data_IF_440453338736
#
_entry.id   IF_440453338736
#
_cell.length_a   1.000
_cell.length_b   1.000
_cell.length_c   1.000
_cell.angle_alpha   90.00
_cell.angle_beta   90.00
_cell.angle_gamma   90.00
#
_symmetry.space_group_name_H-M   'P 1'
#
loop_
_entity.id
_entity.type
_entity.pdbx_description
1 polymer ?
#
# COMPACT_ATOMS: atom_id res chain seq x y z
N UNK A 1 -1.09 4.11 4.86
CA UNK A 1 -0.90 2.55 4.83
C UNK A 1 -0.05 1.57 5.37
N UNK A 2 -0.20 0.52 6.27
CA UNK A 2 0.92 0.33 6.61
C UNK A 2 1.02 -1.34 6.56
N UNK A 3 1.66 -2.44 6.47
CA UNK A 3 1.46 -3.58 5.92
C UNK A 3 2.16 -4.21 7.48
N UNK A 4 1.42 -4.79 8.51
CA UNK A 4 1.50 -5.58 9.54
C UNK A 4 2.81 -6.57 9.44
N UNK A 5 3.14 -7.30 8.24
CA UNK A 5 4.25 -8.50 8.20
C UNK A 5 5.08 -7.93 7.32
N UNK A 6 4.94 -6.72 6.73
CA UNK A 6 6.52 -6.60 6.25
C UNK A 6 7.19 -5.36 7.35
N UNK A 7 6.26 -4.77 7.99
CA UNK A 7 6.49 -3.75 9.09
C UNK A 7 7.10 -2.14 8.09
N UNK A 8 6.26 -2.08 7.37
CA UNK A 8 6.17 -1.27 6.16
C UNK A 8 5.23 0.08 6.13
N UNK A 9 5.64 1.28 6.25
CA UNK A 9 4.37 2.39 6.12
C UNK A 9 4.35 2.68 4.85
N UNK A 10 3.49 2.64 4.06
CA UNK A 10 3.54 3.64 2.36
C UNK A 10 2.23 4.36 3.12
N UNK A 11 3.63 6.17 2.51
CA UNK A 11 2.62 7.13 2.60
C UNK A 11 1.61 7.17 1.41
N UNK A 12 0.52 7.94 2.16
CA UNK A 12 -0.86 8.32 0.58
C UNK A 12 -0.22 9.25 -0.38
N UNK A 13 0.77 10.10 -0.28
CA UNK A 13 0.95 11.02 -0.95
C UNK A 13 1.64 10.30 -2.09
N UNK A 14 1.95 9.09 -1.62
CA UNK A 14 3.34 8.15 -2.68
C UNK A 14 2.51 7.03 -3.11
N UNK A 15 1.59 6.98 -2.82
CA UNK A 15 0.53 5.77 -3.20
C UNK A 15 0.51 5.85 -4.72
N UNK A 16 -0.09 6.70 -5.21
CA UNK A 16 -0.24 6.64 -6.50
C UNK A 16 0.91 6.50 -7.32
N UNK A 17 2.03 7.27 -7.26
CA UNK A 17 3.53 7.18 -7.93
C UNK A 17 3.75 5.87 -7.60
N UNK A 18 4.22 5.17 -6.54
CA UNK A 18 4.20 3.74 -6.06
C UNK A 18 3.13 2.23 -6.93
N UNK A 19 2.31 2.85 -6.94
CA UNK A 19 1.15 1.81 -7.91
C UNK A 19 1.69 1.95 -9.38
N UNK A 20 2.02 3.56 -9.98
CA UNK A 20 2.01 3.34 -11.27
C UNK A 20 3.09 3.02 -11.40
N UNK A 21 4.37 2.64 -10.67
CA UNK A 21 6.23 2.40 -10.62
C UNK A 21 5.51 0.87 -11.22
N UNK A 22 4.66 -0.15 -10.17
CA UNK A 22 4.56 -1.17 -10.15
C UNK A 22 4.05 -1.70 -10.98
N UNK A 23 2.64 -0.91 -11.62
CA UNK A 23 2.53 -1.59 -12.80
C UNK A 23 3.24 -1.19 -14.05
N UNK A 24 3.78 -0.78 -14.26
CA UNK A 24 4.75 -0.16 -15.24
C UNK A 24 5.70 -1.61 -15.27
N UNK A 25 6.50 -1.54 -14.33
CA UNK A 25 7.51 -2.24 -13.84
C UNK A 25 7.55 -3.63 -13.78
N UNK A 26 6.40 -3.96 -13.03
CA UNK A 26 6.14 -5.43 -12.75
C UNK A 26 4.28 -5.95 -12.92
N UNK A 27 3.77 -4.78 -13.79
CA UNK A 27 2.28 -5.25 -13.81
C UNK A 27 1.67 -5.55 -12.76
N UNK A 28 1.91 -4.90 -11.59
CA UNK A 28 1.41 -5.30 -10.13
C UNK A 28 0.34 -3.98 -10.04
N UNK A 29 -0.98 -4.22 -9.57
CA UNK A 29 -2.02 -3.82 -9.09
C UNK A 29 -2.37 -3.87 -7.66
N UNK A 30 -1.29 -4.50 -6.61
CA UNK A 30 -1.31 -4.61 -5.36
C UNK A 30 -1.98 -3.34 -4.26
N UNK A 31 -1.04 -2.45 -4.71
CA UNK A 31 -1.32 -1.32 -3.76
C UNK A 31 -2.69 -0.39 -4.13
N UNK A 32 -3.30 -0.72 -5.45
CA UNK A 32 -4.63 -0.13 -6.21
C UNK A 32 -6.07 -0.57 -5.32
N UNK A 33 -5.70 -2.88 -5.28
CA UNK A 33 -6.31 -3.32 -4.10
C UNK A 33 -6.10 -3.08 -2.60
N UNK A 34 -5.47 -2.45 -2.26
CA UNK A 34 -5.04 -1.94 -0.65
C UNK A 34 -4.11 -3.03 0.16
N UNK A 35 -3.09 -4.05 -0.92
CA UNK A 35 -2.52 -5.15 -0.31
C UNK A 35 -1.09 -4.94 -0.57
N UNK A 36 -0.31 -5.09 0.45
CA UNK A 36 1.38 -5.02 -0.23
C UNK A 36 1.91 -5.35 -1.19
N UNK A 37 2.29 -4.98 -1.99
CA UNK A 37 3.03 -5.45 -3.02
C UNK A 37 4.37 -6.50 -2.75
N UNK A 38 5.02 -6.77 -1.79
CA UNK A 38 5.88 -7.86 -1.46
C UNK A 38 5.24 -8.84 -0.43
N UNK A 39 4.38 -8.80 -0.02
CA UNK A 39 4.20 -10.06 0.82
C UNK A 39 1.95 -10.64 0.43
N UNK A 40 1.63 -9.77 -0.02
CA UNK A 40 0.91 -9.73 -1.02
C UNK A 40 -0.77 -9.50 1.04
N UNK A 41 -0.09 -9.51 1.73
CA UNK A 41 -0.79 -8.87 2.81
C UNK A 41 -2.16 -7.69 2.80
N UNK A 42 -3.18 -7.76 3.13
CA UNK A 42 -3.56 -6.11 3.27
C UNK A 42 -2.87 -5.56 3.69
N UNK A 43 -2.95 -3.83 3.59
CA UNK A 43 -2.65 -2.86 4.08
C UNK A 43 -3.74 -2.26 5.45
N UNK A 44 -3.00 -1.77 6.07
CA UNK A 44 -4.20 -1.04 7.42
C UNK A 44 -3.70 0.06 6.97
N UNK A 45 -5.09 0.70 6.57
CA UNK A 45 -5.15 2.40 6.51
C UNK A 45 -5.18 3.32 8.16
N UNK A 46 -4.30 3.15 8.37
CA UNK A 46 -3.50 4.20 9.81
C UNK A 46 -4.17 5.48 10.30
N UNK A 47 -4.50 6.22 8.81
CA UNK A 47 -4.98 7.47 8.45
C UNK A 47 -6.30 7.35 9.04
N UNK A 48 -7.12 6.74 9.14
CA UNK A 48 -8.87 6.16 8.74
C UNK A 48 -8.66 6.05 10.29
N UNK A 49 -7.79 5.96 11.05
CA UNK A 49 -8.00 5.71 12.75
C UNK A 49 -8.50 7.41 13.96
N UNK A 50 -9.00 8.17 12.87
CA UNK A 50 -9.64 9.40 13.65
C UNK A 50 -11.29 9.33 13.45
N UNK A 51 -12.06 8.53 13.95
CA UNK A 51 -12.97 8.55 14.36
C UNK A 51 -13.51 8.09 15.64
N UNK A 52 -13.66 8.51 17.00
CA UNK A 52 -13.75 8.12 18.15
C UNK A 52 -13.61 9.49 18.89
#
# INVERSE_FOLDING_TARGET
MYCPRCERSIKTDDLERLNKELKEKFRQDSLERGDCPVCGTHLIDLSKKKAI
#
